data_IF_946923734081
#
_entry.id   IF_946923734081
#
_cell.length_a   1.000
_cell.length_b   1.000
_cell.length_c   1.000
_cell.angle_alpha   90.00
_cell.angle_beta   90.00
_cell.angle_gamma   90.00
#
_symmetry.space_group_name_H-M   'P 1'
#
loop_
_entity.id
_entity.type
_entity.pdbx_description
1 polymer ?
#
# COMPACT_ATOMS: atom_id res chain seq x y z
N UNK A 1 -5.96 22.19 12.54
CA UNK A 1 -5.78 21.78 11.14
C UNK A 1 -5.22 20.98 10.57
N UNK A 2 -5.47 19.86 9.58
CA UNK A 2 -4.28 18.49 9.50
C UNK A 2 -3.23 19.41 8.74
N UNK A 3 -2.37 18.72 9.00
CA UNK A 3 -0.77 19.23 7.61
C UNK A 3 -0.79 18.15 6.54
N UNK A 4 -0.77 18.82 5.39
CA UNK A 4 -0.63 18.38 4.27
C UNK A 4 0.92 16.92 4.43
N UNK A 5 1.04 16.17 3.51
CA UNK A 5 2.12 14.93 3.59
C UNK A 5 3.49 15.99 2.93
N UNK A 6 4.44 16.29 3.46
CA UNK A 6 5.34 16.91 3.31
C UNK A 6 7.02 16.33 3.38
N UNK A 7 7.15 15.75 3.79
CA UNK A 7 8.13 14.82 4.23
C UNK A 7 8.28 12.79 4.26
N UNK A 8 9.61 12.35 4.34
CA UNK A 8 9.56 11.14 4.61
C UNK A 8 9.07 10.73 5.46
N UNK A 9 9.30 11.39 6.86
CA UNK A 9 8.40 11.09 8.64
C UNK A 9 7.59 11.03 8.26
N UNK A 10 6.64 11.85 7.58
CA UNK A 10 5.14 12.09 7.40
C UNK A 10 4.53 10.18 6.61
N UNK A 11 5.67 10.04 5.82
CA UNK A 11 4.66 8.82 4.38
C UNK A 11 5.04 7.86 5.92
N UNK A 12 6.34 7.28 7.09
CA UNK A 12 6.58 6.94 6.93
C UNK A 12 5.50 6.11 8.66
N UNK A 13 5.08 7.32 9.27
CA UNK A 13 4.02 7.70 9.66
C UNK A 13 2.94 7.12 9.45
N UNK A 14 2.28 7.35 8.16
CA UNK A 14 0.84 6.93 7.22
C UNK A 14 1.18 5.19 6.77
N UNK A 15 2.45 5.06 6.68
CA UNK A 15 2.74 3.80 6.47
C UNK A 15 2.54 2.31 7.75
N UNK A 16 3.26 2.78 8.71
CA UNK A 16 3.34 2.19 10.06
C UNK A 16 2.18 2.53 10.34
N UNK A 17 0.99 3.13 10.63
CA UNK A 17 -0.40 3.15 10.91
C UNK A 17 -0.75 2.44 10.45
N UNK A 18 -0.70 2.67 8.90
CA UNK A 18 -1.80 1.76 7.71
C UNK A 18 -1.47 0.37 8.27
N UNK A 19 -0.23 -0.51 8.18
CA UNK A 19 0.22 -1.61 8.44
C UNK A 19 -0.36 -2.00 9.98
N UNK A 20 -0.86 -1.28 11.16
CA UNK A 20 -0.63 -1.69 12.25
C UNK A 20 -2.32 -1.98 12.13
N UNK A 21 -3.22 -1.40 10.89
CA UNK A 21 -4.48 -1.23 10.93
C UNK A 21 -4.73 -2.58 9.74
N UNK A 22 -3.84 -3.22 9.02
CA UNK A 22 -3.64 -3.97 8.27
C UNK A 22 -3.97 -5.49 9.23
N UNK A 23 -3.16 -5.09 10.23
CA UNK A 23 -2.40 -6.59 10.84
C UNK A 23 -3.90 -7.17 11.51
N UNK A 24 -4.45 -6.59 11.84
CA UNK A 24 -5.80 -7.35 13.00
C UNK A 24 -7.07 -6.57 11.62
N UNK A 25 -7.03 -6.60 10.73
CA UNK A 25 -7.66 -6.70 9.43
C UNK A 25 -8.43 -7.74 9.46
N UNK A 26 -9.98 -8.25 9.62
CA UNK A 26 -10.19 -9.89 9.28
C UNK A 26 -10.34 -9.96 8.13
N UNK A 27 -10.72 -8.91 6.57
CA UNK A 27 -11.09 -9.92 5.41
C UNK A 27 -9.39 -9.18 5.21
N UNK A 28 -8.01 -8.90 5.01
CA UNK A 28 -7.31 -8.24 4.50
C UNK A 28 -5.85 -9.28 5.44
N UNK A 29 -5.71 -8.75 6.39
CA UNK A 29 -4.62 -9.36 7.52
C UNK A 29 -3.94 -10.33 7.18
N UNK A 30 -4.93 -11.70 7.17
CA UNK A 30 -4.18 -12.68 7.01
C UNK A 30 -3.16 -13.47 5.50
N UNK A 31 -3.50 -12.20 4.48
CA UNK A 31 -2.62 -11.91 3.39
C UNK A 31 -0.71 -11.38 3.81
N UNK A 32 -1.23 -10.49 5.10
CA UNK A 32 0.48 -10.31 5.38
C UNK A 32 0.82 -10.98 6.61
N UNK A 33 0.01 -11.56 7.40
CA UNK A 33 0.38 -12.28 8.71
C UNK A 33 0.76 -13.58 8.00
N UNK A 34 0.01 -14.39 7.26
CA UNK A 34 -0.05 -15.95 6.94
C UNK A 34 0.64 -16.41 5.80
N UNK A 35 -0.45 -15.67 5.04
CA UNK A 35 0.10 -15.69 3.36
C UNK A 35 1.21 -15.42 2.84
N UNK A 36 1.84 -14.19 3.21
CA UNK A 36 3.28 -13.33 2.61
C UNK A 36 4.08 -13.70 3.73
N UNK A 37 4.16 -13.85 5.13
CA UNK A 37 4.64 -13.63 6.52
C UNK A 37 5.72 -12.45 6.55
N UNK A 38 5.11 -11.12 5.85
CA UNK A 38 5.88 -10.47 5.73
C UNK A 38 7.31 -9.88 7.04
N UNK A 39 8.62 -9.91 6.83
CA UNK A 39 9.30 -9.44 7.56
C UNK A 39 9.22 -7.47 7.39
N UNK A 40 8.77 -7.55 8.61
CA UNK A 40 8.04 -5.81 8.47
C UNK A 40 9.12 -5.30 9.30
N UNK A 41 10.60 -5.12 9.52
CA UNK A 41 11.77 -4.57 9.12
C UNK A 41 12.15 -3.91 8.15
N UNK A 42 12.21 -5.08 7.34
CA UNK A 42 12.30 -4.46 5.80
C UNK A 42 11.30 -4.15 4.60
N UNK A 43 10.27 -4.34 5.38
CA UNK A 43 8.88 -4.08 4.59
C UNK A 43 8.41 -2.90 4.64
N UNK A 44 8.59 -1.80 5.87
CA UNK A 44 8.32 -0.70 6.27
C UNK A 44 9.27 0.27 5.14
N UNK A 45 10.47 -0.08 5.10
CA UNK A 45 11.59 1.38 4.90
C UNK A 45 11.05 0.80 2.92
N UNK A 46 11.18 -0.15 2.93
CA UNK A 46 10.55 -0.26 0.90
C UNK A 46 9.02 0.15 0.48
N UNK A 47 8.39 0.49 1.33
CA UNK A 47 7.30 0.97 1.29
C UNK A 47 7.33 2.59 1.69
N UNK A 48 8.33 2.75 2.15
CA UNK A 48 8.77 4.18 2.61
C UNK A 48 9.24 4.78 1.42
N UNK A 49 10.46 4.22 0.80
CA UNK A 49 10.99 4.39 -0.60
C UNK A 49 9.71 4.51 -2.03
N UNK A 50 9.23 3.67 -2.04
CA UNK A 50 7.85 3.47 -2.99
C UNK A 50 7.38 4.84 -2.67
N UNK A 51 6.72 4.80 -1.94
CA UNK A 51 5.61 6.46 -1.75
C UNK A 51 6.17 7.94 -1.73
N UNK A 52 7.58 7.83 -1.22
CA UNK A 52 8.86 8.77 -1.65
C UNK A 52 8.75 9.09 -3.49
N UNK A 53 8.80 7.85 -4.00
CA UNK A 53 9.14 7.77 -5.26
C UNK A 53 7.42 8.48 -6.16
N UNK A 54 6.19 7.97 -5.45
CA UNK A 54 5.31 8.17 -6.16
C UNK A 54 4.95 9.40 -5.56
N UNK A 55 5.07 10.13 -4.70
CA UNK A 55 4.43 11.71 -4.34
C UNK A 55 5.60 12.88 -4.65
N UNK A 56 7.16 12.52 -4.27
CA UNK A 56 7.83 13.25 -4.10
C UNK A 56 8.85 12.89 -5.44
N UNK A 57 9.09 12.14 -6.31
CA UNK A 57 9.59 12.03 -7.31
C UNK A 57 10.96 11.41 -6.66
N UNK A 58 11.77 10.79 -5.66
CA UNK A 58 12.57 10.71 -4.85
C UNK A 58 12.72 9.71 -4.81
N UNK A 59 13.73 8.72 -4.09
CA UNK A 59 14.00 7.75 -3.26
C UNK A 59 14.45 6.49 -4.59
N UNK A 60 14.70 5.27 -3.97
CA UNK A 60 15.16 4.11 -4.38
C UNK A 60 15.14 2.80 -4.64
N UNK A 61 12.91 3.21 -4.90
CA UNK A 61 12.51 1.64 -4.92
C UNK A 61 12.87 1.00 -6.37
N UNK A 62 13.45 -0.54 -6.12
CA UNK A 62 13.35 -1.47 -7.12
C UNK A 62 12.66 -2.95 -6.92
N UNK A 63 11.37 -2.22 -6.23
CA UNK A 63 10.78 -3.53 -5.89
C UNK A 63 9.62 -3.76 -7.62
N UNK A 64 9.30 -4.90 -8.00
CA UNK A 64 8.60 -5.51 -8.96
C UNK A 64 6.91 -5.62 -8.16
N UNK A 65 6.18 -4.69 -7.60
CA UNK A 65 5.11 -4.79 -7.00
C UNK A 65 3.86 -5.60 -7.78
N UNK A 66 3.78 -5.95 -9.00
CA UNK A 66 3.14 -6.83 -9.73
C UNK A 66 3.18 -7.98 -9.59
N UNK A 67 4.62 -8.35 -10.01
CA UNK A 67 4.97 -9.46 -9.54
C UNK A 67 4.51 -10.22 -7.95
N UNK A 68 4.94 -9.28 -7.21
CA UNK A 68 4.53 -9.81 -5.89
C UNK A 68 2.98 -10.61 -5.40
N UNK A 69 2.16 -8.86 -5.93
CA UNK A 69 0.48 -9.22 -6.44
C UNK A 69 0.54 -10.76 -6.85
N UNK A 70 0.86 -10.72 -8.35
CA UNK A 70 0.75 -12.13 -8.85
C UNK A 70 1.15 -13.38 -8.18
N UNK A 71 2.07 -13.47 -7.40
CA UNK A 71 2.48 -14.67 -6.46
C UNK A 71 1.46 -14.36 -5.07
N UNK A 72 1.04 -13.56 -4.74
CA UNK A 72 0.26 -13.99 -3.71
C UNK A 72 -1.22 -14.13 -4.28
N UNK A 73 -1.59 -13.97 -5.09
CA UNK A 73 -2.82 -14.72 -6.04
C UNK A 73 -2.68 -15.63 -6.43
N UNK A 74 -1.88 -16.18 -6.82
CA UNK A 74 -1.42 -17.71 -7.07
C UNK A 74 -1.57 -18.46 -5.33
N UNK A 75 -1.18 -18.23 -4.55
CA UNK A 75 -1.44 -18.44 -3.31
C UNK A 75 -2.59 -18.92 -2.61
N UNK A 76 -3.34 -17.37 -3.22
CA UNK A 76 -4.76 -17.16 -2.47
C UNK A 76 -5.52 -15.91 -3.83
N UNK A 77 -6.38 -17.00 -3.93
CA UNK A 77 -7.08 -15.95 -5.13
C UNK A 77 -7.67 -14.83 -4.71
N UNK A 78 -6.97 -13.81 -4.41
CA UNK A 78 -7.64 -11.60 -4.09
C UNK A 78 -8.34 -11.97 -5.25
N UNK A 79 -9.53 -11.41 -4.43
CA UNK A 79 -10.53 -10.84 -5.32
C UNK A 79 -10.43 -9.29 -5.14
N UNK A 80 -11.69 -8.85 -5.88
CA UNK A 80 -11.46 -7.04 -5.98
C UNK A 80 -12.16 -6.29 -4.31
N UNK A 81 -12.72 -7.81 -3.42
CA UNK A 81 -13.13 -6.87 -2.23
C UNK A 81 -11.53 -6.73 -1.39
N UNK A 82 -10.66 -7.50 -1.87
CA UNK A 82 -9.75 -7.01 -0.37
C UNK A 82 -8.67 -6.04 -1.46
N UNK A 83 -8.97 -5.35 -2.52
CA UNK A 83 -8.06 -4.16 -3.29
C UNK A 83 -9.37 -3.08 -2.61
N UNK A 84 -10.34 -3.56 -2.07
CA UNK A 84 -11.63 -2.27 -1.68
C UNK A 84 -10.92 -2.05 -0.24
N UNK A 85 -11.10 -3.29 0.69
CA UNK A 85 -10.52 -2.88 2.02
C UNK A 85 -9.63 -2.77 2.13
N UNK A 86 -8.29 -2.95 1.67
CA UNK A 86 -6.82 -2.15 1.60
C UNK A 86 -6.81 -0.44 1.30
N UNK A 87 -8.09 -0.02 -0.06
CA UNK A 87 -7.93 1.11 0.11
C UNK A 87 -8.85 2.09 0.65
N UNK A 88 -10.05 1.37 1.28
CA UNK A 88 -10.54 1.88 2.67
C UNK A 88 -9.82 2.12 3.99
N UNK A 89 -8.76 0.88 4.25
CA UNK A 89 -8.05 1.72 5.27
C UNK A 89 -7.04 2.42 5.00
N UNK A 90 -6.23 2.16 3.54
CA UNK A 90 -4.95 3.47 3.70
C UNK A 90 -5.81 5.17 3.27
N UNK A 91 -6.87 5.09 3.09
CA UNK A 91 -7.36 6.75 2.95
C UNK A 91 -7.69 6.77 4.45
N UNK A 92 -8.30 6.22 4.91
CA UNK A 92 -8.45 6.26 6.68
C UNK A 92 -7.32 6.81 7.59
N UNK A 93 -6.02 5.66 7.47
CA UNK A 93 -4.97 6.95 7.82
C UNK A 93 -4.50 7.93 7.54
N UNK A 94 -4.56 7.80 6.07
CA UNK A 94 -4.25 9.70 5.76
C UNK A 94 -4.86 10.45 6.22
N UNK A 95 -6.76 10.36 6.19
CA UNK A 95 -7.14 11.47 6.40
C UNK A 95 -7.50 10.99 8.01
N UNK A 96 -7.10 10.18 8.87
CA UNK A 96 -6.99 10.51 10.20
C UNK A 96 -6.08 11.47 10.53
N UNK A 97 -5.16 12.15 9.76
CA UNK A 97 -3.72 12.70 10.00
C UNK A 97 -3.61 13.84 9.29
N UNK A 98 -3.38 13.61 7.86
CA UNK A 98 -3.06 14.60 6.98
C UNK A 98 -4.81 15.14 5.97
N UNK A 99 -4.41 16.14 5.47
CA UNK A 99 -5.05 16.54 4.53
C UNK A 99 -4.24 17.76 3.76
N UNK A 100 -4.14 18.06 2.55
CA UNK A 100 -4.22 19.04 1.53
C UNK A 100 -3.97 18.24 0.20
N UNK A 101 -2.80 18.91 -0.85
CA UNK A 101 -2.12 18.19 -2.38
C UNK A 101 -1.64 17.30 -2.10
N UNK A 102 -0.75 16.81 -1.27
CA UNK A 102 -0.10 15.53 -1.32
C UNK A 102 -0.83 14.19 -0.79
N UNK A 103 -1.54 14.64 0.27
CA UNK A 103 -2.55 13.73 0.88
C UNK A 103 -3.74 13.23 -0.32
N UNK A 104 -4.05 14.04 -1.23
CA UNK A 104 -4.99 13.95 -2.04
C UNK A 104 -4.58 13.29 -2.99
N UNK A 105 -3.19 13.50 -3.08
CA UNK A 105 -2.18 13.18 -4.44
C UNK A 105 -2.06 11.44 -3.83
N UNK A 106 -1.84 10.91 -3.05
CA UNK A 106 -1.19 9.94 -2.16
C UNK A 106 -2.44 8.71 -2.18
N UNK A 107 -3.70 9.29 -1.93
CA UNK A 107 -5.15 8.43 -1.97
C UNK A 107 -5.26 8.49 -3.83
N UNK A 108 -5.17 9.15 -4.94
CA UNK A 108 -5.23 9.36 -6.16
C UNK A 108 -4.59 7.97 -6.57
N UNK A 109 -3.21 8.21 -6.14
CA UNK A 109 -2.17 6.64 -6.98
C UNK A 109 -2.34 5.74 -6.14
N UNK A 110 -3.32 5.74 -5.08
CA UNK A 110 -3.48 4.37 -4.16
C UNK A 110 -4.44 3.68 -4.82
N UNK A 111 -5.96 4.30 -4.99
CA UNK A 111 -6.54 4.05 -6.15
C UNK A 111 -5.93 3.44 -7.60
N UNK A 112 -5.00 4.12 -8.25
CA UNK A 112 -4.80 3.80 -9.59
C UNK A 112 -3.87 2.70 -9.69
N UNK A 113 -3.14 2.28 -8.71
CA UNK A 113 -1.91 1.53 -8.36
C UNK A 113 -3.05 0.15 -8.02
N UNK A 114 -4.31 0.00 -7.67
CA UNK A 114 -5.23 -0.96 -7.00
C UNK A 114 -5.59 -1.86 -8.50
N UNK A 115 -6.03 -0.60 -8.91
CA UNK A 115 -6.68 -0.69 -9.76
C UNK A 115 -5.81 -1.75 -11.46
N UNK A 116 -4.81 -1.11 -11.95
CA UNK A 116 -3.72 -1.60 -12.41
C UNK A 116 -3.36 -3.08 -11.73
N UNK A 117 -2.91 -3.81 -10.55
CA UNK A 117 -2.70 -4.25 -9.63
C UNK A 117 -4.14 -5.69 -10.11
N UNK A 118 -5.13 -4.98 -9.63
CA UNK A 118 -6.52 -5.93 -9.66
C UNK A 118 -6.76 -6.49 -11.88
N UNK A 119 -6.50 -5.73 -12.78
CA UNK A 119 -6.48 -5.39 -13.76
C UNK A 119 -5.54 -6.85 -14.92
N UNK A 120 -4.08 -6.42 -13.79
CA UNK A 120 -3.23 -7.21 -14.54
C UNK A 120 -2.68 -8.93 -13.62
N UNK A 121 -2.98 -8.72 -12.19
CA UNK A 121 -2.42 -9.95 -11.58
C UNK A 121 -2.92 -11.50 -12.30
N UNK A 122 -4.36 -11.75 -12.45
CA UNK A 122 -4.36 -12.84 -13.42
C UNK A 122 -3.77 -12.92 -15.05
N UNK A 123 -3.07 -12.09 -15.34
CA UNK A 123 -2.12 -11.92 -16.81
C UNK A 123 -0.92 -12.93 -16.20
N UNK A 124 -0.96 -14.12 -16.58
CA UNK A 124 0.32 -14.71 -16.67
C UNK A 124 1.60 -14.21 -17.65
N UNK A 125 2.48 -14.58 -16.75
CA UNK A 125 3.84 -14.04 -17.96
C UNK A 125 3.62 -15.04 -19.11
N UNK A 126 3.68 -14.59 -20.27
CA UNK A 126 3.54 -15.19 -21.40
C UNK A 126 5.26 -15.33 -21.43
#
# INVERSE_FOLDING_TARGET
>A
MKPDVLSRSDIERIIQQFYDKIKVDEEIGFFFTEVVKINWERHIPNMCAFWEGVLFYKGDFSGNPLSAHRAIHQKYNTQPIHFKRWLILFNEVVDENFKGMNAEKMKRHAKSIANVMLQNIKAKDI
#
